data_IF_894753745018
#
_entry.id   IF_894753745018
#
_cell.length_a   1.000
_cell.length_b   1.000
_cell.length_c   1.000
_cell.angle_alpha   90.00
_cell.angle_beta   90.00
_cell.angle_gamma   90.00
#
_symmetry.space_group_name_H-M   'P 1'
#
loop_
_entity.id
_entity.type
_entity.pdbx_description
1 polymer ?
#
# COMPACT_ATOMS: atom_id res chain seq x y z
N UNK A 1 -10.80 -19.24 0.64
CA UNK A 1 -10.30 -19.44 1.85
C UNK A 1 -10.98 -18.91 3.03
N UNK A 2 -10.79 -18.80 4.49
CA UNK A 2 -11.93 -18.55 5.51
C UNK A 2 -10.84 -16.97 5.21
N UNK A 3 -11.26 -16.14 4.66
CA UNK A 3 -10.96 -14.25 5.42
C UNK A 3 -10.86 -13.90 6.74
N UNK A 4 -11.66 -14.97 7.60
CA UNK A 4 -10.69 -14.33 8.98
C UNK A 4 -9.95 -14.46 9.27
N UNK A 5 -9.14 -15.57 8.86
CA UNK A 5 -7.61 -15.39 8.70
C UNK A 5 -6.70 -14.32 8.44
N UNK A 6 -7.19 -13.42 7.59
CA UNK A 6 -6.13 -12.41 6.73
C UNK A 6 -6.30 -11.00 7.72
N UNK A 7 -5.95 -10.27 8.16
CA UNK A 7 -5.92 -8.75 8.83
C UNK A 7 -6.15 -7.95 7.69
N UNK A 8 -4.91 -8.00 6.73
CA UNK A 8 -4.80 -7.18 5.55
C UNK A 8 -3.85 -7.44 4.56
N UNK A 9 -4.86 -7.08 3.20
CA UNK A 9 -3.97 -7.49 2.06
C UNK A 9 -3.86 -6.40 1.65
N UNK A 10 -2.25 -6.39 1.11
CA UNK A 10 -1.76 -5.38 0.39
C UNK A 10 -0.97 -4.97 -1.05
N UNK A 11 -1.09 -4.66 -1.76
CA UNK A 11 -0.50 -4.43 -3.23
C UNK A 11 0.13 -3.36 -3.82
N UNK A 12 1.51 -3.45 -4.84
CA UNK A 12 2.10 -2.62 -5.48
C UNK A 12 2.64 -3.46 -6.92
N UNK A 13 1.59 -2.51 -7.64
CA UNK A 13 1.46 -2.93 -8.94
C UNK A 13 1.94 -2.04 -9.65
N UNK A 14 1.67 -0.56 -9.51
CA UNK A 14 2.08 0.51 -10.33
C UNK A 14 3.53 0.81 -10.36
N UNK A 15 4.41 -0.06 -9.88
CA UNK A 15 5.73 0.59 -9.85
C UNK A 15 6.40 1.13 -8.93
N UNK A 16 7.23 1.46 -8.40
CA UNK A 16 8.31 1.46 -7.74
C UNK A 16 8.77 3.45 -7.65
N UNK A 17 7.42 3.98 -8.10
CA UNK A 17 7.97 5.64 -7.98
C UNK A 17 7.21 6.72 -6.73
N UNK A 18 8.29 7.49 -6.58
CA UNK A 18 7.98 8.35 -5.11
C UNK A 18 6.66 8.20 -4.90
N UNK A 19 6.20 7.70 -3.50
CA UNK A 19 5.24 7.29 -2.98
C UNK A 19 4.69 8.42 -1.87
N UNK A 20 3.57 8.67 -2.35
CA UNK A 20 2.90 10.07 -1.32
C UNK A 20 2.27 9.23 -0.06
N UNK A 21 1.21 8.24 -0.18
CA UNK A 21 0.81 7.59 0.96
C UNK A 21 0.23 6.01 0.58
N UNK A 22 -1.17 5.67 1.04
CA UNK A 22 -1.47 4.53 0.96
C UNK A 22 -3.10 4.87 0.32
N UNK A 23 -3.34 4.04 -0.57
CA UNK A 23 -5.07 3.76 -1.24
C UNK A 23 -5.66 2.48 0.19
N UNK A 24 -6.30 3.06 1.28
CA UNK A 24 -7.35 2.28 1.94
C UNK A 24 -8.63 2.12 1.60
N UNK A 25 -8.98 0.35 1.96
CA UNK A 25 -10.42 0.45 1.98
C UNK A 25 -10.75 -0.61 3.21
N UNK A 26 -11.57 -0.37 3.91
CA UNK A 26 -12.00 -0.69 5.29
C UNK A 26 -12.59 -0.32 6.28
N UNK A 27 -13.20 -0.67 7.30
CA UNK A 27 -14.16 0.15 8.11
C UNK A 27 -13.26 1.78 8.53
N UNK A 28 -14.65 2.54 9.13
CA UNK A 28 -13.77 3.90 10.05
C UNK A 28 -12.86 3.42 10.93
N UNK A 29 -13.15 2.83 11.55
CA UNK A 29 -12.17 1.83 12.68
C UNK A 29 -10.62 1.64 12.45
N UNK A 30 -10.88 0.88 11.53
CA UNK A 30 -9.71 0.90 10.66
C UNK A 30 -8.85 1.88 10.15
N UNK A 31 -9.53 2.61 9.27
CA UNK A 31 -9.01 4.01 8.58
C UNK A 31 -8.40 4.89 9.79
N UNK A 32 -8.56 4.62 10.90
CA UNK A 32 -8.47 5.57 11.97
C UNK A 32 -7.11 5.47 12.05
N UNK A 33 -6.95 3.70 12.74
CA UNK A 33 -5.74 2.95 12.82
C UNK A 33 -4.82 3.07 11.70
N UNK A 34 -4.89 3.36 10.99
CA UNK A 34 -4.14 2.95 9.41
C UNK A 34 -3.25 4.58 9.35
N UNK A 35 -4.70 5.67 9.85
CA UNK A 35 -3.94 7.22 9.91
C UNK A 35 -2.90 6.73 10.57
N UNK A 36 -2.77 6.67 11.75
CA UNK A 36 -1.97 6.58 13.21
C UNK A 36 -0.34 6.02 12.74
N UNK A 37 -0.78 4.99 12.29
CA UNK A 37 0.54 3.50 11.47
C UNK A 37 1.18 4.43 10.39
N UNK A 38 0.58 5.04 9.44
CA UNK A 38 1.28 5.90 8.35
C UNK A 38 1.91 7.06 9.25
N UNK A 39 1.88 7.97 10.16
CA UNK A 39 1.83 9.30 10.32
C UNK A 39 3.61 8.81 11.61
N UNK A 40 3.62 7.42 11.29
CA UNK A 40 5.29 6.93 11.54
C UNK A 40 6.28 7.19 10.41
N UNK A 41 5.79 7.36 9.32
CA UNK A 41 6.78 7.88 7.88
C UNK A 41 6.45 8.84 7.89
N UNK A 42 6.83 9.99 8.82
CA UNK A 42 6.58 11.06 8.44
C UNK A 42 8.21 11.90 8.54
N UNK A 43 9.36 10.95 8.68
CA UNK A 43 10.42 11.28 8.46
C UNK A 43 11.13 11.28 7.00
N UNK A 44 9.84 10.80 5.76
CA UNK A 44 9.94 10.50 4.65
C UNK A 44 8.73 11.52 4.26
N UNK A 45 8.12 11.68 5.14
CA UNK A 45 7.13 12.56 4.31
C UNK A 45 6.30 11.72 3.23
N UNK A 46 5.71 10.75 3.78
CA UNK A 46 4.40 9.86 3.17
C UNK A 46 4.02 9.45 4.07
N UNK A 47 2.91 9.88 4.91
CA UNK A 47 1.86 9.98 5.74
C UNK A 47 0.36 9.72 5.68
N UNK A 48 -0.20 10.17 4.40
CA UNK A 48 -1.24 10.22 3.51
C UNK A 48 -2.14 8.54 3.39
N UNK A 49 -3.36 8.94 4.44
CA UNK A 49 -4.50 7.89 3.38
C UNK A 49 -5.13 8.22 2.60
N UNK A 50 -5.13 7.32 1.60
CA UNK A 50 -6.23 7.95 0.64
C UNK A 50 -7.54 7.09 0.46
N UNK A 51 -8.58 7.41 -0.29
CA UNK A 51 -9.55 6.41 -0.33
C UNK A 51 -9.68 5.46 -1.35
N UNK A 52 -10.18 4.54 -0.41
CA UNK A 52 -9.84 3.16 -1.40
C UNK A 52 -8.84 2.73 -1.86
N UNK A 53 -8.25 1.37 -1.27
CA UNK A 53 -7.38 0.75 -1.70
C UNK A 53 -7.47 0.24 -2.89
N UNK A 54 -7.07 0.03 -4.45
CA UNK A 54 -6.78 -0.67 -5.46
C UNK A 54 -6.03 -1.86 -5.15
N UNK A 55 -5.86 -2.78 -6.27
CA UNK A 55 -5.34 -4.18 -7.21
C UNK A 55 -5.48 -5.54 -7.25
N UNK A 56 -4.89 -5.57 -8.59
CA UNK A 56 -5.64 -6.97 -9.26
C UNK A 56 -5.61 -7.93 -8.77
N UNK A 57 -4.58 -8.47 -7.75
CA UNK A 57 -4.39 -9.99 -7.08
C UNK A 57 -5.58 -9.82 -5.69
N UNK A 58 -5.34 -8.72 -5.17
CA UNK A 58 -5.84 -8.47 -3.75
C UNK A 58 -7.72 -8.15 -3.72
N UNK A 59 -8.31 -7.50 -4.99
CA UNK A 59 -9.79 -7.54 -4.87
C UNK A 59 -10.93 -8.19 -4.57
N UNK A 60 -10.05 -9.60 -4.64
CA UNK A 60 -11.35 -10.67 -4.64
C UNK A 60 -12.01 -10.65 -2.56
N UNK A 61 -10.56 -10.61 -1.78
CA UNK A 61 -10.25 -10.54 -0.31
C UNK A 61 -11.22 -9.48 0.03
N UNK A 62 -10.50 -8.32 -0.35
CA UNK A 62 -11.52 -6.64 -0.33
C UNK A 62 -12.94 -6.79 -0.76
N UNK A 63 -13.44 -7.30 -1.02
CA UNK A 63 -14.96 -7.86 -1.94
C UNK A 63 -15.59 -8.36 -0.55
N UNK A 64 -15.01 -9.16 -0.25
CA UNK A 64 -15.01 -10.22 0.90
C UNK A 64 -15.10 -9.61 2.11
N UNK A 65 -14.72 -8.47 2.27
CA UNK A 65 -14.56 -7.74 3.74
C UNK A 65 -13.30 -7.81 4.15
N UNK A 66 -12.14 -8.33 3.86
CA UNK A 66 -10.79 -8.30 3.93
C UNK A 66 -10.37 -6.25 3.95
N UNK A 67 -9.51 -6.05 5.08
CA UNK A 67 -9.28 -4.55 4.76
C UNK A 67 -8.37 -4.70 3.64
N UNK A 68 -8.02 -3.60 2.95
CA UNK A 68 -6.79 -3.64 1.90
C UNK A 68 -5.91 -2.28 2.04
N UNK A 69 -4.91 -2.62 1.92
CA UNK A 69 -3.91 -1.29 1.27
C UNK A 69 -3.25 -0.81 -0.07
N UNK A 70 -3.19 -0.24 -0.89
CA UNK A 70 -2.32 -0.08 -2.11
C UNK A 70 -1.37 1.39 -1.88
N UNK A 71 -0.34 0.71 -2.58
CA UNK A 71 0.56 2.05 -2.39
C UNK A 71 -0.15 3.19 -3.44
N UNK A 72 -0.14 4.37 -2.60
CA UNK A 72 -0.50 5.33 -4.00
C UNK A 72 0.87 6.13 -4.01
N UNK A 73 1.56 5.80 -5.56
CA UNK A 73 2.73 6.68 -6.14
C UNK A 73 2.70 7.53 -7.18
N UNK A 74 3.60 8.44 -7.50
CA UNK A 74 3.65 9.46 -8.87
C UNK A 74 3.52 8.64 -9.93
N UNK A 75 2.66 7.75 -10.58
CA UNK A 75 2.49 7.05 -11.80
C UNK A 75 2.36 7.79 -13.77
N UNK A 76 2.81 8.98 -13.03
CA UNK A 76 2.44 9.87 -14.38
C UNK A 76 3.66 9.61 -15.51
N UNK A 77 4.28 8.78 -15.17
CA UNK A 77 5.78 8.13 -16.43
C UNK A 77 4.99 6.81 -16.45
N UNK A 78 4.09 5.79 -15.21
CA UNK A 78 4.40 4.22 -15.33
C UNK A 78 3.83 3.98 -16.76
N UNK A 79 2.81 4.59 -17.71
CA UNK A 79 2.46 4.27 -18.66
C UNK A 79 3.17 4.28 -19.95
N UNK A 80 4.33 5.71 -19.79
CA UNK A 80 5.53 5.03 -20.74
C UNK A 80 6.28 4.11 -21.30
N UNK A 81 6.35 2.84 -19.90
CA UNK A 81 6.91 2.38 -20.14
C UNK A 81 6.32 1.06 -19.94
N UNK A 82 5.02 0.79 -19.22
CA UNK A 82 4.38 -0.59 -19.08
C UNK A 82 4.03 -1.10 -20.35
N UNK A 83 3.78 -2.40 -20.25
CA UNK A 83 4.35 -3.45 -21.63
C UNK A 83 4.87 -2.84 -22.72
N UNK A 84 6.15 -2.58 -22.42
CA UNK A 84 6.80 -1.59 -23.70
C UNK A 84 8.42 -2.70 -23.13
N UNK A 85 9.36 -2.63 -24.47
CA UNK A 85 10.34 -3.12 -24.60
C UNK A 85 11.21 -1.78 -23.33
N UNK A 86 10.72 -0.36 -23.21
CA UNK A 86 11.18 0.42 -22.36
C UNK A 86 11.13 0.14 -20.61
N UNK A 87 10.26 -0.68 -20.62
CA UNK A 87 9.96 -1.25 -19.07
C UNK A 87 11.59 -2.42 -19.04
N UNK A 88 12.96 -1.60 -18.19
CA UNK A 88 13.82 -1.62 -17.94
C UNK A 88 14.51 -1.22 -16.85
N UNK A 89 15.48 -2.08 -16.39
CA UNK A 89 16.43 -1.57 -15.10
C UNK A 89 16.57 -0.11 -15.04
N UNK A 90 16.84 0.21 -16.02
CA UNK A 90 17.13 1.88 -16.12
C UNK A 90 16.07 2.58 -15.97
N UNK A 91 15.04 2.42 -16.05
CA UNK A 91 13.71 3.56 -15.32
C UNK A 91 13.57 3.50 -14.16
N UNK A 92 14.49 2.89 -13.43
CA UNK A 92 14.14 2.42 -11.71
C UNK A 92 15.16 3.65 -10.61
N UNK A 93 14.65 4.39 -9.84
CA UNK A 93 15.41 5.13 -9.21
C UNK A 93 15.48 4.56 -7.65
N UNK A 94 16.74 4.07 -7.56
CA UNK A 94 16.89 3.22 -6.09
C UNK A 94 16.52 4.25 -5.03
N UNK A 95 16.58 5.62 -4.84
CA UNK A 95 15.61 6.05 -4.27
C UNK A 95 14.24 6.45 -3.63
N UNK A 96 13.57 6.28 -4.89
CA UNK A 96 12.53 6.21 -4.70
C UNK A 96 11.73 5.01 -4.38
N UNK A 97 12.64 3.73 -4.84
CA UNK A 97 12.67 2.28 -4.22
C UNK A 97 12.84 1.89 -2.81
N UNK A 98 13.48 2.86 -2.56
CA UNK A 98 13.67 2.68 -0.80
C UNK A 98 12.61 3.47 -0.05
N UNK A 99 12.03 4.13 -0.71
CA UNK A 99 10.93 5.11 0.01
C UNK A 99 9.89 4.04 0.29
N UNK A 100 9.57 3.04 -0.90
CA UNK A 100 7.93 2.51 -1.17
C UNK A 100 8.31 1.49 -0.47
N UNK A 101 9.89 0.67 -0.21
CA UNK A 101 10.22 -0.07 0.63
C UNK A 101 9.99 0.27 2.22
N UNK A 102 9.97 1.14 2.81
CA UNK A 102 10.28 1.94 3.91
C UNK A 102 8.64 1.75 4.25
N UNK A 103 7.59 2.38 3.68
CA UNK A 103 6.46 2.19 3.98
C UNK A 103 5.95 0.59 4.26
N UNK A 104 6.32 0.27 2.96
CA UNK A 104 5.72 -1.05 3.32
C UNK A 104 6.23 -1.97 4.69
N UNK A 105 7.23 -1.82 4.65
CA UNK A 105 8.32 -2.74 5.87
C UNK A 105 7.31 -1.73 7.37
N UNK A 106 7.25 -0.37 7.22
CA UNK A 106 6.53 0.45 8.53
C UNK A 106 5.19 -0.49 8.40
N UNK A 107 4.33 -0.58 7.83
CA UNK A 107 2.63 -0.60 8.02
C UNK A 107 3.14 -2.15 8.08
N UNK A 108 2.84 -2.86 6.99
CA UNK A 108 3.07 -4.78 7.23
C UNK A 108 3.90 -5.04 8.84
N UNK A 109 4.83 -4.25 9.20
CA UNK A 109 5.47 -4.81 10.68
C UNK A 109 4.50 -4.33 12.03
N UNK A 110 4.02 -2.94 12.09
CA UNK A 110 3.04 -2.31 12.49
C UNK A 110 1.97 -3.16 13.24
N UNK A 111 1.13 -3.28 11.69
CA UNK A 111 -0.06 -4.29 11.69
C UNK A 111 0.26 -5.57 12.08
N UNK A 112 1.45 -6.43 11.55
CA UNK A 112 1.69 -7.73 12.28
C UNK A 112 2.13 -7.76 13.75
N UNK A 113 2.69 -6.85 14.42
CA UNK A 113 2.91 -6.73 15.55
C UNK A 113 1.40 -6.33 16.49
N UNK A 114 0.39 -5.74 16.15
CA UNK A 114 -0.72 -5.64 16.89
C UNK A 114 -1.27 -6.63 18.27
N UNK A 115 -1.75 -6.98 18.60
CA UNK A 115 -2.41 -7.50 19.40
C UNK A 115 -3.70 -8.81 18.71
N UNK A 116 -4.05 -7.45 18.60
CA UNK A 116 -5.84 -7.62 17.37
C UNK A 116 -5.93 -7.14 16.25
N UNK A 117 -6.49 -7.79 15.39
CA UNK A 117 -6.79 -7.65 13.86
C UNK A 117 -7.50 -6.45 13.53
N UNK A 118 -7.08 -5.62 12.51
CA UNK A 118 -7.94 -4.49 12.11
C UNK A 118 -9.41 -4.81 12.11
N UNK A 119 -10.31 -3.94 12.67
CA UNK A 119 -11.68 -4.12 12.78
C UNK A 119 -12.46 -3.97 11.66
N UNK A 120 -13.57 -5.17 11.12
CA UNK A 120 -13.76 -4.99 9.79
C UNK A 120 -15.40 -4.87 10.23
#
# INVERSE_FOLDING_TARGET
ENISNFDIVMESDEGTFKPSGLGFTGNAKARDIMKKIMTLLQPINVTDVYANADGTDINYWMRDGVPGASLHDDISKYFWFHHSQGDTMTVQDPNQMNLCAAVWTVVSYVIADMEEMLPR
#
